data_IF_553973353913
#
_entry.id   IF_553973353913
#
_cell.length_a   1.000
_cell.length_b   1.000
_cell.length_c   1.000
_cell.angle_alpha   90.00
_cell.angle_beta   90.00
_cell.angle_gamma   90.00
#
_symmetry.space_group_name_H-M   'P 1'
#
loop_
_entity.id
_entity.type
_entity.pdbx_description
1 polymer ?
#
# COMPACT_ATOMS: atom_id res chain seq x y z
N UNK A 1 8.86 -53.97 -1.47
CA UNK A 1 8.19 -52.59 -1.15
C UNK A 1 7.98 -51.89 -0.08
N UNK A 2 9.30 -50.91 -1.02
CA UNK A 2 9.17 -49.56 0.00
C UNK A 2 8.24 -48.34 0.19
N UNK A 3 7.70 -48.42 1.35
CA UNK A 3 6.37 -47.14 1.75
C UNK A 3 7.32 -45.90 1.10
N UNK A 4 6.49 -45.31 -0.07
CA UNK A 4 6.63 -43.92 0.06
C UNK A 4 5.84 -42.97 0.60
N UNK A 5 6.04 -42.41 1.43
CA UNK A 5 5.13 -42.09 2.14
C UNK A 5 5.21 -40.92 3.71
N UNK A 6 5.87 -40.34 3.47
CA UNK A 6 6.06 -39.20 4.42
C UNK A 6 6.76 -37.80 4.10
N UNK A 7 6.10 -37.31 3.20
CA UNK A 7 6.67 -36.15 3.05
C UNK A 7 5.88 -34.84 4.16
N UNK A 8 6.75 -34.88 5.00
CA UNK A 8 6.04 -33.71 6.38
C UNK A 8 5.91 -32.16 5.87
N UNK A 9 4.76 -32.24 5.85
CA UNK A 9 4.00 -31.17 5.72
C UNK A 9 4.54 -30.21 6.75
N UNK A 10 5.31 -29.63 6.40
CA UNK A 10 6.13 -28.18 7.06
C UNK A 10 4.79 -26.82 6.46
N UNK A 11 4.28 -26.32 7.85
CA UNK A 11 3.72 -25.39 7.39
C UNK A 11 2.50 -25.06 7.02
N UNK A 12 1.45 -25.84 7.69
CA UNK A 12 0.07 -25.37 7.13
C UNK A 12 -0.63 -24.13 7.56
N UNK A 13 -0.81 -23.35 6.09
CA UNK A 13 -0.84 -22.18 6.30
C UNK A 13 -2.37 -22.00 6.39
N UNK A 14 -3.25 -20.74 6.99
CA UNK A 14 -4.64 -20.75 6.48
C UNK A 14 -4.81 -19.67 5.52
N UNK A 15 -5.69 -20.08 4.68
CA UNK A 15 -6.08 -19.34 3.11
C UNK A 15 -7.27 -18.67 3.30
N UNK A 16 -7.45 -17.45 3.46
CA UNK A 16 -8.66 -16.56 3.77
C UNK A 16 -8.57 -16.00 2.37
N UNK A 17 -10.05 -15.89 1.62
CA UNK A 17 -10.84 -15.18 0.70
C UNK A 17 -11.84 -14.41 1.07
N UNK A 18 -12.01 -13.36 0.37
CA UNK A 18 -12.83 -12.70 0.40
C UNK A 18 -13.63 -11.74 -0.69
N UNK A 19 -14.59 -11.60 -1.01
CA UNK A 19 -15.21 -11.29 -2.79
C UNK A 19 -16.29 -10.24 -2.57
N UNK A 20 -16.52 -8.49 -2.77
CA UNK A 20 -17.39 -7.99 -3.23
C UNK A 20 -16.93 -7.13 -4.40
N UNK A 21 -18.17 -6.90 -5.08
CA UNK A 21 -18.47 -5.90 -5.86
C UNK A 21 -17.47 -4.61 -5.78
N UNK A 22 -16.64 -4.16 -6.89
CA UNK A 22 -15.73 -2.84 -6.64
C UNK A 22 -16.54 -1.63 -6.74
N UNK A 23 -16.68 -0.79 -6.33
CA UNK A 23 -17.13 0.57 -6.76
C UNK A 23 -16.59 1.32 -8.17
N UNK A 24 -17.24 2.31 -8.72
CA UNK A 24 -16.20 2.40 -10.01
C UNK A 24 -15.44 4.01 -9.74
N UNK A 25 -14.22 3.78 -9.85
CA UNK A 25 -13.32 5.63 -9.96
C UNK A 25 -14.34 6.28 -10.24
N UNK A 26 -13.51 7.64 -9.44
CA UNK A 26 -13.34 8.84 -9.96
C UNK A 26 -13.17 8.78 -11.23
N UNK A 27 -13.91 9.56 -11.82
CA UNK A 27 -13.18 10.55 -13.21
C UNK A 27 -12.77 11.52 -13.17
N UNK A 28 -12.78 12.05 -11.50
CA UNK A 28 -12.18 13.64 -11.24
C UNK A 28 -10.81 13.34 -10.56
N UNK A 29 -9.96 14.43 -11.01
CA UNK A 29 -8.23 14.76 -9.88
C UNK A 29 -8.89 14.20 -9.01
N UNK A 30 -7.59 13.98 -7.64
CA UNK A 30 -7.90 13.60 -6.73
C UNK A 30 -6.83 14.68 -6.15
N UNK A 31 -7.35 15.62 -4.76
CA UNK A 31 -6.02 16.04 -4.17
C UNK A 31 -5.46 15.14 -3.08
N UNK A 32 -3.87 15.05 -3.34
CA UNK A 32 -3.02 14.50 -2.52
C UNK A 32 -2.06 15.10 -1.89
N UNK A 33 -2.00 14.69 -0.40
CA UNK A 33 -1.12 16.07 0.46
C UNK A 33 0.13 14.34 0.50
N UNK A 34 1.41 15.43 0.83
CA UNK A 34 2.77 14.88 1.44
C UNK A 34 2.67 14.73 2.75
N UNK A 35 2.80 13.55 3.38
CA UNK A 35 2.42 12.92 4.62
C UNK A 35 2.86 11.71 5.12
N UNK A 36 3.90 11.87 6.26
CA UNK A 36 4.24 10.50 7.23
C UNK A 36 5.66 10.17 6.38
N UNK A 37 6.09 9.19 7.17
CA UNK A 37 7.49 8.56 6.69
C UNK A 37 7.46 7.28 6.19
N UNK A 38 8.30 7.19 5.58
CA UNK A 38 8.14 5.62 4.31
C UNK A 38 7.51 4.46 5.26
N UNK A 39 7.25 3.19 4.09
CA UNK A 39 6.58 1.65 5.22
C UNK A 39 7.99 1.24 5.79
N UNK A 40 7.58 0.55 6.98
CA UNK A 40 8.80 -0.25 7.92
C UNK A 40 9.76 -1.60 6.66
N UNK A 41 8.10 -2.00 5.92
CA UNK A 41 8.34 -3.10 4.76
C UNK A 41 7.84 -2.65 3.69
N UNK A 42 8.21 -1.64 3.04
CA UNK A 42 7.87 -1.43 1.95
C UNK A 42 8.17 -2.77 0.71
N UNK A 43 8.62 -3.51 0.78
CA UNK A 43 8.67 -4.80 -0.75
C UNK A 43 7.37 -5.55 -0.61
N UNK A 44 6.82 -5.72 0.81
CA UNK A 44 6.02 -6.51 1.21
C UNK A 44 4.23 -5.82 1.50
N UNK A 45 3.62 -6.69 0.90
CA UNK A 45 2.39 -6.38 1.01
C UNK A 45 1.62 -7.07 2.37
N UNK A 46 1.49 -6.35 3.32
CA UNK A 46 1.47 -7.30 4.74
C UNK A 46 -0.03 -6.21 4.98
N UNK A 47 -0.64 -7.09 6.17
CA UNK A 47 -1.95 -6.04 7.11
C UNK A 47 -1.46 -5.33 8.17
N UNK A 48 -0.01 -5.13 8.32
CA UNK A 48 0.31 -4.30 9.19
C UNK A 48 0.47 -2.98 8.91
N UNK A 49 0.43 -2.38 7.58
CA UNK A 49 0.22 -1.01 6.96
C UNK A 49 -0.76 -0.64 7.27
N UNK A 50 -2.34 -1.27 6.65
CA UNK A 50 -3.54 -0.75 7.23
C UNK A 50 -3.48 -0.76 8.34
N UNK A 51 -2.70 -0.87 9.41
CA UNK A 51 -3.02 -0.45 10.90
C UNK A 51 -1.82 1.26 10.92
N UNK A 52 -0.86 0.69 10.85
CA UNK A 52 0.12 1.94 10.39
C UNK A 52 -0.40 3.07 9.96
N UNK A 53 -0.85 3.09 8.55
CA UNK A 53 -1.48 4.41 7.81
C UNK A 53 -2.72 4.94 8.07
N UNK A 54 -3.36 4.57 9.55
CA UNK A 54 -5.00 4.76 10.02
C UNK A 54 -4.53 6.10 11.00
N UNK A 55 -3.42 6.80 11.96
CA UNK A 55 -3.44 7.65 11.99
C UNK A 55 -2.53 9.17 11.11
N UNK A 56 -1.98 7.92 10.20
CA UNK A 56 -1.59 9.27 9.12
C UNK A 56 -2.65 9.48 8.34
N UNK A 57 -3.92 8.85 8.27
CA UNK A 57 -4.73 9.11 7.07
C UNK A 57 -5.99 10.31 7.88
N UNK A 58 -6.12 10.03 9.26
CA UNK A 58 -6.66 11.07 10.48
C UNK A 58 -6.48 12.33 10.89
N UNK A 59 -4.57 12.24 9.99
CA UNK A 59 -3.73 14.05 9.74
C UNK A 59 -3.98 14.13 8.57
N UNK A 60 -4.66 13.39 7.51
CA UNK A 60 -4.48 14.09 6.43
C UNK A 60 -5.41 15.95 6.70
N UNK A 61 -4.65 16.54 5.05
CA UNK A 61 -5.54 18.18 5.33
C UNK A 61 -6.60 18.15 4.82
N UNK A 62 -7.76 18.66 5.37
CA UNK A 62 -9.30 18.63 5.00
C UNK A 62 -9.09 18.81 3.69
N UNK A 63 -9.95 17.81 2.77
CA UNK A 63 -9.91 17.92 1.07
C UNK A 63 -8.90 16.99 0.52
N UNK A 64 -8.05 16.96 1.10
CA UNK A 64 -6.87 15.68 0.51
C UNK A 64 -7.72 13.75 0.59
N UNK A 65 -7.41 13.77 -0.75
CA UNK A 65 -8.30 12.31 -1.46
C UNK A 65 -7.12 11.28 -0.50
N UNK A 66 -6.23 11.40 -0.38
CA UNK A 66 -4.94 10.67 -0.38
C UNK A 66 -3.73 11.20 0.23
N UNK A 67 -2.73 10.47 0.88
CA UNK A 67 -1.60 10.81 1.06
C UNK A 67 -0.41 10.19 0.21
N UNK A 68 0.70 11.17 -0.08
CA UNK A 68 2.10 10.51 -0.25
C UNK A 68 3.16 10.56 0.82
N UNK A 69 3.85 9.47 1.14
CA UNK A 69 4.73 8.95 1.75
C UNK A 69 6.18 9.82 1.51
N UNK A 70 7.17 10.24 2.61
CA UNK A 70 8.40 10.49 2.25
C UNK A 70 9.35 9.97 3.07
N UNK A 71 10.49 10.49 2.89
CA UNK A 71 11.32 10.41 3.59
C UNK A 71 11.64 11.39 4.40
N UNK A 72 12.59 11.35 5.20
CA UNK A 72 12.96 13.06 6.06
C UNK A 72 13.91 13.74 5.51
N UNK A 73 14.34 13.80 4.60
CA UNK A 73 14.59 14.69 3.54
C UNK A 73 13.74 15.37 2.49
N UNK A 74 12.77 14.59 2.54
CA UNK A 74 11.77 15.24 1.33
C UNK A 74 11.66 14.74 0.26
N UNK A 75 12.00 13.41 -0.04
CA UNK A 75 11.93 12.87 -1.09
C UNK A 75 10.74 12.00 -1.15
N UNK A 76 9.77 12.05 -2.04
CA UNK A 76 8.15 11.40 -2.47
C UNK A 76 9.09 10.16 -2.60
N UNK A 77 7.98 9.01 -2.28
CA UNK A 77 8.30 7.73 -2.31
C UNK A 77 7.00 6.99 -3.30
N UNK A 78 5.60 6.47 -2.26
CA UNK A 78 4.98 6.22 -2.76
C UNK A 78 3.19 6.50 -1.77
N UNK A 79 2.68 6.30 -2.68
CA UNK A 79 1.08 6.74 -1.80
C UNK A 79 0.99 5.80 -0.61
N UNK A 80 -0.46 6.09 0.01
CA UNK A 80 -0.51 4.89 1.21
C UNK A 80 -1.43 3.48 0.55
N UNK A 81 -2.09 3.65 -0.70
CA UNK A 81 -2.56 2.54 -0.87
C UNK A 81 -2.16 2.01 -2.01
N UNK A 82 -1.47 3.09 -2.99
CA UNK A 82 -0.87 2.37 -4.59
C UNK A 82 0.10 3.50 -4.62
N UNK A 83 1.25 2.99 -5.53
CA UNK A 83 1.98 3.57 -6.37
C UNK A 83 1.46 4.67 -7.05
N UNK A 84 2.14 6.07 -7.64
CA UNK A 84 2.29 6.87 -8.58
C UNK A 84 2.82 6.86 -9.22
N UNK A 85 2.88 7.46 -10.69
CA UNK A 85 3.64 8.07 -11.54
C UNK A 85 3.77 9.48 -12.29
N UNK A 86 4.88 9.98 -12.07
CA UNK A 86 4.98 11.43 -12.51
C UNK A 86 5.24 11.71 -13.63
N UNK A 87 4.72 12.99 -14.73
CA UNK A 87 4.99 13.05 -15.96
C UNK A 87 5.93 14.41 -15.89
N UNK A 88 6.87 14.30 -15.94
CA UNK A 88 7.82 15.50 -16.02
C UNK A 88 7.79 16.30 -17.39
N UNK A 89 7.81 17.87 -17.61
CA UNK A 89 7.60 18.34 -18.70
C UNK A 89 8.63 19.25 -18.65
N UNK A 90 10.06 19.00 -19.90
CA UNK A 90 10.93 20.21 -20.24
C UNK A 90 10.73 20.85 -20.83
N UNK A 91 10.96 21.87 -20.32
CA UNK A 91 11.10 23.28 -21.45
C UNK A 91 12.52 23.56 -21.84
N UNK A 92 12.84 23.79 -23.06
CA UNK A 92 14.12 24.24 -23.68
C UNK A 92 14.55 25.48 -23.15
#
# INVERSE_FOLDING_TARGET
MTNAGEVALKDVVDVVVHMAPVTQPLDSPVSVAVSGPGRKVPDAKDSQWARDRQPLEAQLPAGASEGLLCTDDGAVLESFVSNFFVRAFWRE
#
